data_IF_901185124518
#
_entry.id   IF_901185124518
#
_cell.length_a   1.000
_cell.length_b   1.000
_cell.length_c   1.000
_cell.angle_alpha   90.00
_cell.angle_beta   90.00
_cell.angle_gamma   90.00
#
_symmetry.space_group_name_H-M   'P 1'
#
loop_
_entity.id
_entity.type
_entity.pdbx_description
1 polymer ?
#
# COMPACT_ATOMS: atom_id res chain seq x y z
N UNK A 1 11.78 26.88 1.44
CA UNK A 1 13.05 26.95 0.08
C UNK A 1 14.09 26.64 0.64
N UNK A 2 14.82 25.55 0.74
CA UNK A 2 15.69 25.02 1.41
C UNK A 2 16.60 25.75 1.61
N UNK A 3 17.72 26.19 2.44
CA UNK A 3 18.60 27.12 3.33
C UNK A 3 19.77 26.48 3.21
N UNK A 4 20.23 25.21 3.09
CA UNK A 4 21.46 24.38 3.22
C UNK A 4 22.77 24.48 3.48
N UNK A 5 22.62 25.53 4.70
CA UNK A 5 23.71 25.98 5.62
C UNK A 5 22.77 26.41 7.27
N UNK A 6 21.45 26.15 7.67
CA UNK A 6 20.69 25.91 8.34
C UNK A 6 20.19 25.06 8.93
N UNK A 7 20.33 23.49 9.47
CA UNK A 7 20.31 22.39 9.90
C UNK A 7 19.00 22.25 10.25
N UNK A 8 18.69 23.66 11.66
CA UNK A 8 17.61 23.62 11.99
C UNK A 8 16.10 23.85 11.03
N UNK A 9 16.49 24.85 10.60
CA UNK A 9 15.49 25.52 9.48
C UNK A 9 14.86 24.56 8.26
N UNK A 10 16.05 23.83 7.73
CA UNK A 10 15.98 22.65 6.74
C UNK A 10 15.07 21.52 7.42
N UNK A 11 15.25 21.30 8.54
CA UNK A 11 14.95 19.91 9.16
C UNK A 11 13.55 20.52 9.50
N UNK A 12 12.98 21.05 9.84
CA UNK A 12 11.78 21.69 10.20
C UNK A 12 11.00 21.79 9.05
N UNK A 13 11.06 22.17 7.47
CA UNK A 13 10.97 22.13 6.62
C UNK A 13 10.70 20.62 5.59
N UNK A 14 11.82 19.77 5.90
CA UNK A 14 11.71 18.44 5.36
C UNK A 14 10.21 18.29 5.90
N UNK A 15 10.37 17.99 7.17
CA UNK A 15 9.53 17.61 8.00
C UNK A 15 8.03 17.98 7.29
N UNK A 16 7.42 19.30 7.59
CA UNK A 16 5.93 19.63 6.93
C UNK A 16 6.43 19.33 5.04
N UNK A 17 7.40 19.13 4.55
CA UNK A 17 7.25 18.57 2.99
C UNK A 17 6.70 16.88 2.99
N UNK A 18 7.63 15.72 4.02
CA UNK A 18 7.21 14.93 4.72
C UNK A 18 5.41 14.78 4.78
N UNK A 19 4.91 15.66 5.44
CA UNK A 19 3.68 15.59 6.04
C UNK A 19 2.96 16.04 4.90
N UNK A 20 3.06 17.23 4.07
CA UNK A 20 2.64 17.33 2.72
C UNK A 20 2.46 15.90 1.86
N UNK A 21 3.46 15.55 1.31
CA UNK A 21 3.78 14.24 0.56
C UNK A 21 2.79 13.17 0.97
N UNK A 22 2.31 12.66 2.80
CA UNK A 22 2.02 11.68 3.34
C UNK A 22 0.47 12.19 2.78
N UNK A 23 -0.09 13.25 3.19
CA UNK A 23 -1.41 13.28 2.73
C UNK A 23 -1.84 13.61 1.18
N UNK A 24 -0.96 13.70 0.75
CA UNK A 24 -1.16 13.87 -1.18
C UNK A 24 -1.37 12.44 -1.53
N UNK A 25 -0.40 11.53 -0.55
CA UNK A 25 0.13 10.56 -1.27
C UNK A 25 -1.28 8.97 -0.95
N UNK A 26 -2.16 9.67 -0.85
CA UNK A 26 -3.79 8.79 -0.06
C UNK A 26 -4.61 8.44 -1.31
N UNK A 27 -4.38 9.00 -2.32
CA UNK A 27 -5.07 9.31 -3.82
C UNK A 27 -4.45 9.20 -4.68
N UNK A 28 -3.81 8.23 -5.71
CA UNK A 28 -3.16 8.93 -6.79
C UNK A 28 -3.85 9.18 -8.33
N UNK A 29 -4.29 10.07 -8.96
CA UNK A 29 -5.15 10.24 -10.04
C UNK A 29 -4.87 9.70 -11.02
N UNK A 30 -3.43 9.20 -11.04
CA UNK A 30 -3.18 8.50 -12.05
C UNK A 30 -1.96 7.44 -11.69
N UNK A 31 -2.31 6.14 -11.89
CA UNK A 31 -1.03 4.72 -11.03
C UNK A 31 0.10 5.03 -11.77
N UNK A 32 0.74 5.62 -12.53
CA UNK A 32 1.53 5.70 -13.09
C UNK A 32 2.36 6.39 -11.72
N UNK A 33 1.93 7.75 -11.23
CA UNK A 33 2.76 8.69 -10.65
C UNK A 33 3.05 7.86 -9.62
N UNK A 34 2.75 6.68 -8.83
CA UNK A 34 2.89 6.35 -8.11
C UNK A 34 4.25 5.52 -8.27
N UNK A 35 5.31 5.40 -9.54
CA UNK A 35 6.14 4.84 -9.56
C UNK A 35 7.30 5.96 -9.05
N UNK A 36 6.81 7.41 -9.97
CA UNK A 36 7.58 8.66 -9.61
C UNK A 36 7.93 8.87 -7.99
N UNK A 37 6.79 8.85 -7.61
CA UNK A 37 6.73 9.38 -5.76
C UNK A 37 7.43 7.95 -5.15
N UNK A 38 7.63 6.86 -5.45
CA UNK A 38 8.54 5.37 -5.24
C UNK A 38 9.74 6.09 -5.58
N UNK A 39 10.56 6.57 -6.45
CA UNK A 39 11.90 7.64 -7.18
C UNK A 39 12.13 8.21 -6.39
N UNK A 40 11.60 8.92 -5.68
CA UNK A 40 12.06 10.34 -4.97
C UNK A 40 11.73 9.77 -3.14
N UNK A 41 11.36 8.66 -3.03
CA UNK A 41 11.36 8.05 -1.81
C UNK A 41 12.61 7.34 -1.37
N UNK A 42 12.99 6.89 -2.22
CA UNK A 42 14.06 6.34 -2.65
C UNK A 42 15.38 7.15 -1.93
N UNK A 43 15.43 8.25 -2.77
CA UNK A 43 16.61 9.27 -2.55
C UNK A 43 15.92 9.81 -1.49
N UNK A 44 15.14 10.05 -0.57
CA UNK A 44 14.75 10.61 0.29
C UNK A 44 15.01 9.44 1.50
N UNK A 45 15.17 8.23 1.56
CA UNK A 45 15.81 7.63 2.50
C UNK A 45 17.17 7.53 2.52
N UNK A 46 17.96 7.75 1.59
CA UNK A 46 19.45 8.12 1.71
C UNK A 46 19.98 9.26 2.09
N UNK A 47 19.19 9.97 1.79
CA UNK A 47 19.39 11.59 2.94
C UNK A 47 18.84 11.06 4.07
N UNK A 48 17.97 10.62 4.57
CA UNK A 48 18.09 10.35 5.89
C UNK A 48 18.45 9.65 6.85
N UNK A 49 19.19 8.19 5.80
CA UNK A 49 20.64 7.52 6.40
C UNK A 49 21.73 8.26 6.55
N UNK A 50 21.83 9.47 5.65
CA UNK A 50 23.38 10.57 5.82
C UNK A 50 23.35 11.37 7.02
N UNK A 51 21.82 11.97 7.11
CA UNK A 51 21.71 12.88 8.29
C UNK A 51 21.94 12.28 9.97
N UNK A 52 21.10 11.15 9.53
CA UNK A 52 21.11 10.35 10.71
C UNK A 52 22.71 10.12 11.57
N UNK A 53 23.61 9.58 10.63
CA UNK A 53 24.97 9.54 10.55
C UNK A 53 25.55 10.88 10.80
N UNK A 54 25.14 11.66 10.30
CA UNK A 54 25.60 13.22 10.20
C UNK A 54 26.20 13.73 11.80
N UNK A 55 24.44 13.28 12.64
CA UNK A 55 24.27 13.78 14.10
C UNK A 55 25.05 12.44 14.79
N UNK A 56 24.93 11.32 14.26
CA UNK A 56 26.00 10.35 15.15
C UNK A 56 27.00 11.53 15.69
N UNK A 57 27.61 11.71 14.09
CA UNK A 57 29.43 12.00 13.90
C UNK A 57 29.07 13.23 15.29
N UNK A 58 28.03 14.41 15.20
CA UNK A 58 28.25 15.34 15.94
C UNK A 58 28.12 15.03 17.12
N UNK A 59 27.33 13.84 17.86
CA UNK A 59 27.64 13.23 19.46
C UNK A 59 28.80 13.07 19.67
N UNK A 60 29.01 11.55 19.04
CA UNK A 60 30.96 11.88 18.78
C UNK A 60 31.71 12.98 19.33
N UNK A 61 32.12 13.91 18.15
CA UNK A 61 33.12 14.83 18.37
C UNK A 61 32.68 15.82 19.03
N UNK A 62 31.61 16.25 20.05
CA UNK A 62 31.39 17.09 20.70
C UNK A 62 31.12 16.82 22.29
N UNK A 63 31.59 15.38 22.58
CA UNK A 63 31.60 14.93 23.87
C UNK A 63 31.94 15.63 24.87
N UNK A 64 33.06 16.24 24.79
CA UNK A 64 34.21 17.52 25.60
C UNK A 64 32.58 18.59 25.78
N UNK A 65 31.91 19.04 25.07
CA UNK A 65 30.70 19.57 25.92
C UNK A 65 29.92 19.02 26.58
N UNK A 66 29.60 17.48 26.77
CA UNK A 66 28.19 16.92 27.06
C UNK A 66 28.50 16.74 28.60
N UNK A 67 27.07 17.67 29.33
CA UNK A 67 26.95 17.29 31.09
C UNK A 67 25.58 16.75 31.03
N UNK A 68 25.35 16.07 31.91
CA UNK A 68 23.96 15.86 32.69
C UNK A 68 23.21 17.05 32.94
N UNK A 69 21.65 17.07 33.08
CA UNK A 69 21.33 17.85 34.19
C UNK A 69 21.40 18.13 35.33
N UNK A 70 22.42 17.34 35.91
CA UNK A 70 22.75 17.61 37.35
C UNK A 70 24.37 17.80 37.28
N UNK A 71 24.79 18.33 36.25
CA UNK A 71 26.10 18.67 35.55
C UNK A 71 27.67 17.75 36.11
N UNK A 72 27.16 16.43 35.37
CA UNK A 72 27.93 15.89 35.16
C UNK A 72 28.49 15.87 34.23
N UNK A 73 29.75 15.56 33.71
CA UNK A 73 31.01 15.58 32.62
C UNK A 73 30.64 14.04 31.97
N UNK A 74 31.25 13.21 32.80
CA UNK A 74 31.32 11.95 33.04
C UNK A 74 29.95 11.19 32.24
N UNK A 75 28.93 11.28 32.98
CA UNK A 75 27.03 11.11 32.49
C UNK A 75 27.00 11.71 30.98
N UNK A 76 27.00 13.12 31.13
CA UNK A 76 26.89 13.57 29.51
C UNK A 76 27.58 12.42 28.66
N UNK A 77 29.14 12.55 28.81
CA UNK A 77 29.24 12.01 27.74
C UNK A 77 28.86 10.51 27.51
N UNK A 78 28.70 9.47 28.44
CA UNK A 78 27.84 8.21 27.87
C UNK A 78 26.46 8.38 27.21
N UNK A 79 25.54 9.51 27.65
CA UNK A 79 24.63 9.62 27.27
C UNK A 79 24.82 10.10 25.43
N UNK A 80 25.67 11.15 25.31
CA UNK A 80 26.64 11.40 24.12
C UNK A 80 26.67 10.17 23.45
N UNK A 81 27.33 9.23 23.76
CA UNK A 81 27.99 8.15 22.79
C UNK A 81 26.66 7.27 22.97
N UNK A 82 25.82 7.16 23.45
CA UNK A 82 24.58 6.22 23.24
C UNK A 82 23.61 6.81 22.80
N UNK A 83 23.15 7.83 22.53
CA UNK A 83 22.78 8.46 21.70
C UNK A 83 23.30 8.26 19.93
N UNK A 84 24.66 8.75 19.64
CA UNK A 84 25.15 7.81 18.39
C UNK A 84 25.58 7.17 18.25
N UNK A 85 25.53 5.94 19.50
CA UNK A 85 25.28 4.44 19.02
C UNK A 85 23.59 4.05 18.30
N UNK A 86 22.51 4.49 19.47
CA UNK A 86 21.33 4.47 18.68
C UNK A 86 21.27 5.00 16.98
N UNK A 87 21.79 6.39 16.71
CA UNK A 87 21.51 7.06 15.91
C UNK A 87 22.20 5.63 14.44
N UNK A 88 23.35 5.39 14.72
CA UNK A 88 24.28 4.39 14.13
C UNK A 88 23.00 2.85 13.31
N UNK A 89 22.38 2.57 14.48
CA UNK A 89 21.74 1.49 14.60
C UNK A 89 20.37 1.94 13.57
N UNK A 90 19.48 3.01 14.07
CA UNK A 90 18.79 3.50 12.92
C UNK A 90 18.95 3.78 11.61
N UNK A 91 20.55 4.17 11.65
CA UNK A 91 21.09 4.28 9.72
C UNK A 91 21.40 2.78 9.02
N UNK A 92 21.42 1.68 9.77
CA UNK A 92 21.59 0.43 9.01
C UNK A 92 20.15 0.33 9.41
N UNK A 93 18.99 0.64 9.93
CA UNK A 93 17.80 -0.15 9.67
C UNK A 93 17.13 0.69 8.21
N UNK A 94 17.34 2.29 7.97
CA UNK A 94 16.72 2.95 6.92
C UNK A 94 17.61 1.97 5.65
N UNK A 95 19.25 1.56 5.69
CA UNK A 95 19.81 1.12 4.43
C UNK A 95 18.83 -0.24 4.08
N UNK A 96 18.30 -0.97 5.71
CA UNK A 96 17.64 -2.58 5.18
C UNK A 96 16.30 -1.71 4.40
N UNK A 97 15.55 -0.81 4.99
CA UNK A 97 14.48 -0.12 4.37
C UNK A 97 14.49 0.30 3.12
N UNK A 98 16.01 0.64 2.53
CA UNK A 98 15.68 1.29 1.13
C UNK A 98 16.33 -0.22 0.39
N UNK A 99 16.82 -1.39 0.48
CA UNK A 99 17.00 -2.81 0.28
C UNK A 99 15.49 -3.30 -0.35
N UNK A 100 14.59 -2.94 0.91
CA UNK A 100 12.98 -3.20 0.67
C UNK A 100 12.30 -2.77 -0.80
N UNK A 101 12.75 -1.23 -0.71
CA UNK A 101 12.23 0.37 -1.61
C UNK A 101 12.46 -0.31 -2.81
N UNK A 102 13.85 -0.82 -2.77
CA UNK A 102 14.09 -1.31 -4.18
C UNK A 102 13.95 -2.19 -4.95
N UNK A 103 13.53 -3.06 -4.25
CA UNK A 103 12.93 -4.44 -4.32
C UNK A 103 11.23 -3.95 -5.03
N UNK A 104 10.54 -3.05 -3.85
CA UNK A 104 9.75 -2.29 -4.30
C UNK A 104 8.89 -1.63 -5.88
N UNK A 105 10.57 -0.87 -5.77
CA UNK A 105 10.31 -0.09 -7.04
C UNK A 105 10.65 -1.14 -8.37
N UNK A 106 11.45 -1.98 -8.36
CA UNK A 106 11.29 -2.80 -9.35
C UNK A 106 9.93 -3.78 -9.76
N UNK A 107 9.22 -4.24 -8.85
CA UNK A 107 8.10 -4.55 -8.99
C UNK A 107 7.19 -3.82 -9.52
N UNK A 108 6.95 -2.74 -9.15
CA UNK A 108 6.06 -1.45 -9.43
C UNK A 108 6.47 -1.20 -10.88
N UNK A 109 8.15 -0.63 -11.05
CA UNK A 109 8.37 -1.11 -13.21
C UNK A 109 7.36 -1.81 -13.51
N UNK A 110 7.53 -3.30 -12.91
CA UNK A 110 6.99 -4.08 -13.99
C UNK A 110 5.25 -4.10 -13.98
N UNK A 111 5.00 -3.45 -13.48
CA UNK A 111 3.01 -3.19 -13.67
C UNK A 111 2.86 -2.56 -14.54
N UNK A 112 2.01 -3.05 -15.82
CA UNK A 112 1.48 -2.09 -16.94
C UNK A 112 0.41 -1.57 -16.46
N UNK A 113 -0.14 -0.16 -16.42
CA UNK A 113 -1.26 0.00 -15.56
C UNK A 113 -2.10 0.63 -16.64
N UNK A 114 -3.37 0.17 -16.84
CA UNK A 114 -4.52 0.31 -18.03
C UNK A 114 -4.99 1.21 -17.63
N UNK A 115 -5.85 2.42 -18.43
CA UNK A 115 -6.40 3.26 -18.42
C UNK A 115 -8.48 2.72 -18.01
N UNK A 116 -8.28 1.51 -18.41
CA UNK A 116 -9.72 1.00 -18.65
C UNK A 116 -9.29 -0.75 -17.21
N UNK A 117 -10.33 -0.65 -17.00
CA UNK A 117 -9.94 -2.05 -16.20
C UNK A 117 -10.01 -3.19 -16.96
N UNK A 118 -9.48 -4.67 -17.11
CA UNK A 118 -9.72 -5.58 -17.53
C UNK A 118 -10.95 -5.89 -17.73
N UNK A 119 -11.80 -6.25 -19.37
CA UNK A 119 -12.78 -7.12 -19.45
C UNK A 119 -13.17 -8.56 -18.50
N UNK A 120 -14.16 -8.58 -18.15
CA UNK A 120 -14.61 -9.91 -17.58
C UNK A 120 -13.38 -9.97 -15.93
N UNK A 121 -13.11 -9.36 -15.06
CA UNK A 121 -12.73 -9.06 -14.22
C UNK A 121 -13.82 -9.42 -13.29
N UNK A 122 -14.14 -10.66 -12.95
CA UNK A 122 -15.18 -10.94 -12.10
C UNK A 122 -15.06 -10.28 -10.64
N UNK A 123 -15.38 -9.15 -10.20
CA UNK A 123 -15.14 -8.63 -8.81
C UNK A 123 -14.57 -9.50 -7.47
N UNK A 124 -14.76 -10.63 -7.59
CA UNK A 124 -13.92 -11.85 -6.84
C UNK A 124 -12.46 -11.39 -7.14
N UNK A 125 -11.58 -11.38 -7.78
CA UNK A 125 -10.18 -10.64 -8.16
C UNK A 125 -9.74 -9.47 -7.59
N UNK A 126 -10.61 -8.55 -6.56
CA UNK A 126 -10.37 -7.24 -6.86
C UNK A 126 -10.70 -7.14 -5.04
N UNK A 127 -10.20 -7.99 -4.42
CA UNK A 127 -10.01 -7.92 -2.61
C UNK A 127 -10.91 -9.08 -1.94
N UNK A 128 -10.11 -9.72 -1.48
CA UNK A 128 -10.74 -10.99 -0.35
C UNK A 128 -11.13 -9.97 1.07
N UNK A 129 -10.94 -8.87 1.13
CA UNK A 129 -11.62 -8.21 1.94
C UNK A 129 -13.15 -7.65 2.23
N UNK A 130 -14.01 -8.56 1.65
CA UNK A 130 -15.71 -8.90 1.86
C UNK A 130 -15.96 -8.61 3.09
N UNK A 131 -17.00 -7.33 3.09
CA UNK A 131 -17.28 -7.16 4.65
C UNK A 131 -18.89 -8.05 4.89
N UNK A 132 -18.88 -8.52 5.72
CA UNK A 132 -20.22 -9.34 5.74
C UNK A 132 -20.94 -8.31 7.05
N UNK A 133 -22.34 -7.75 6.21
CA UNK A 133 -23.09 -7.16 7.78
C UNK A 133 -23.79 -8.14 8.39
N UNK A 134 -23.36 -7.91 9.91
CA UNK A 134 -24.33 -8.92 10.66
C UNK A 134 -25.56 -8.69 11.01
N UNK A 135 -24.91 -6.94 11.18
CA UNK A 135 -26.37 -6.49 11.39
C UNK A 135 -27.05 -4.97 11.13
N UNK A 136 -27.91 -4.15 11.13
CA UNK A 136 -28.06 -3.39 10.63
C UNK A 136 -28.99 -2.79 11.40
N UNK A 137 -29.16 -1.77 12.12
CA UNK A 137 -29.91 -1.42 13.23
C UNK A 137 -30.49 0.27 12.81
N UNK A 138 -31.48 1.09 12.94
CA UNK A 138 -32.17 1.98 12.68
C UNK A 138 -33.21 2.34 13.94
N UNK A 139 -33.09 3.39 13.86
CA UNK A 139 -34.69 4.44 14.68
C UNK A 139 -34.40 3.78 16.72
N UNK A 140 -35.44 2.98 16.76
CA UNK A 140 -35.76 2.81 18.38
C UNK A 140 -34.47 1.41 18.82
N UNK A 141 -34.36 0.55 17.55
CA UNK A 141 -33.40 -0.14 17.59
C UNK A 141 -31.87 0.47 18.06
N UNK A 142 -31.67 1.21 17.32
CA UNK A 142 -30.15 1.69 16.92
C UNK A 142 -30.10 2.71 18.30
N UNK A 143 -31.07 3.53 18.79
CA UNK A 143 -31.14 4.50 19.78
C UNK A 143 -30.33 3.47 21.41
N UNK A 144 -31.17 2.71 21.43
CA UNK A 144 -30.82 1.36 22.42
C UNK A 144 -29.50 1.00 22.73
N UNK A 145 -28.44 0.77 21.41
CA UNK A 145 -26.96 0.48 21.30
C UNK A 145 -26.21 2.00 21.48
N UNK A 146 -26.81 2.60 21.27
CA UNK A 146 -26.26 4.25 21.39
C UNK A 146 -25.93 4.32 22.78
N UNK A 147 -26.74 4.07 23.55
CA UNK A 147 -26.96 4.73 24.83
C UNK A 147 -25.92 3.29 25.53
N UNK A 148 -26.07 2.20 25.03
CA UNK A 148 -24.93 1.45 25.67
C UNK A 148 -23.60 1.67 25.23
N UNK A 149 -23.26 2.71 23.93
CA UNK A 149 -21.91 2.70 23.54
C UNK A 149 -21.93 4.10 24.39
N UNK A 150 -22.58 5.09 25.00
CA UNK A 150 -22.52 5.80 26.02
C UNK A 150 -22.25 5.88 27.21
N UNK A 151 -22.92 4.53 27.28
CA UNK A 151 -22.59 4.51 29.36
C UNK A 151 -21.40 3.72 29.28
N UNK A 152 -21.13 2.91 28.54
CA UNK A 152 -20.42 0.96 28.76
C UNK A 152 -19.74 0.89 27.63
N UNK A 153 -19.60 2.14 26.59
CA UNK A 153 -18.05 2.05 25.86
C UNK A 153 -18.57 1.52 24.34
N UNK A 154 -17.70 1.19 23.17
CA UNK A 154 -17.87 0.44 22.12
C UNK A 154 -17.89 -0.78 22.05
N UNK A 155 -16.89 -1.58 23.39
CA UNK A 155 -16.44 -2.76 23.48
C UNK A 155 -17.88 -4.00 24.02
N UNK A 156 -18.91 -3.24 24.82
CA UNK A 156 -20.10 -3.97 25.30
C UNK A 156 -21.30 -3.70 24.12
N UNK A 157 -21.07 -2.65 23.09
CA UNK A 157 -21.85 -2.40 22.34
C UNK A 157 -21.46 -4.05 21.21
N UNK A 158 -20.39 -3.94 21.15
CA UNK A 158 -19.62 -4.66 20.21
C UNK A 158 -19.81 -6.20 20.60
N UNK A 159 -19.97 -6.43 21.52
CA UNK A 159 -20.58 -7.75 22.07
C UNK A 159 -21.77 -7.86 22.17
N UNK A 160 -22.85 -7.19 22.56
CA UNK A 160 -24.13 -6.92 22.53
C UNK A 160 -24.84 -7.59 21.08
N UNK A 161 -24.32 -6.69 19.77
CA UNK A 161 -24.15 -7.34 18.54
C UNK A 161 -23.86 -8.36 18.15
N UNK A 162 -22.67 -9.07 18.83
CA UNK A 162 -22.41 -10.01 18.30
C UNK A 162 -23.50 -11.19 18.36
N UNK A 163 -24.33 -11.18 19.37
CA UNK A 163 -25.30 -12.21 19.40
C UNK A 163 -26.14 -12.57 17.96
N UNK A 164 -25.83 -11.88 17.53
CA UNK A 164 -26.70 -11.80 16.25
C UNK A 164 -25.88 -12.20 15.28
N UNK A 165 -24.46 -12.35 15.31
CA UNK A 165 -23.48 -13.07 14.71
C UNK A 165 -23.79 -14.87 14.62
N UNK A 166 -24.17 -15.59 13.53
CA UNK A 166 -24.37 -16.93 13.56
C UNK A 166 -23.24 -17.87 12.90
N UNK A 167 -22.03 -16.91 12.43
CA UNK A 167 -20.95 -17.97 11.77
C UNK A 167 -21.46 -17.41 10.24
N UNK A 168 -21.02 -19.10 10.02
CA UNK A 168 -21.39 -19.24 8.37
C UNK A 168 -22.87 -19.45 7.81
N UNK A 169 -23.64 -19.47 8.89
CA UNK A 169 -25.21 -19.24 8.69
C UNK A 169 -25.33 -17.71 8.40
N UNK A 170 -24.60 -16.76 8.95
CA UNK A 170 -24.96 -15.03 8.82
C UNK A 170 -23.97 -14.91 6.92
N UNK A 171 -22.84 -15.50 7.50
CA UNK A 171 -22.14 -15.70 5.93
C UNK A 171 -22.96 -16.08 4.48
N UNK A 172 -23.60 -16.94 4.87
CA UNK A 172 -24.45 -17.77 3.86
C UNK A 172 -25.49 -16.63 3.48
N UNK A 173 -26.76 -16.20 4.68
CA UNK A 173 -27.51 -15.30 4.39
C UNK A 173 -27.25 -14.15 3.76
N UNK A 174 -25.83 -13.01 4.17
CA UNK A 174 -25.39 -12.33 3.83
C UNK A 174 -25.07 -12.53 2.16
N UNK A 175 -24.73 -13.29 1.95
CA UNK A 175 -24.31 -13.45 0.37
C UNK A 175 -25.75 -13.85 -0.58
N UNK A 176 -27.42 -14.49 -0.13
CA UNK A 176 -28.38 -14.54 -0.73
C UNK A 176 -28.99 -13.27 -0.56
N UNK A 177 -28.44 -12.54 0.56
CA UNK A 177 -29.58 -10.97 0.81
C UNK A 177 -28.44 -10.01 -0.64
N UNK A 178 -27.28 -10.19 -0.72
CA UNK A 178 -26.72 -9.32 -1.38
C UNK A 178 -25.80 -8.13 -0.50
N UNK A 179 -25.89 -8.41 1.05
CA UNK A 179 -25.32 -7.80 1.89
C UNK A 179 -23.72 -7.93 2.23
N UNK A 180 -23.21 -8.86 0.80
CA UNK A 180 -21.56 -8.81 1.47
C UNK A 180 -21.22 -7.42 0.48
N UNK A 181 -20.19 -6.75 0.92
CA UNK A 181 -19.78 -5.47 0.84
C UNK A 181 -18.29 -5.39 0.24
N UNK A 182 -17.66 -4.71 -0.91
CA UNK A 182 -16.14 -4.48 -0.98
C UNK A 182 -15.67 -3.35 0.12
N UNK A 183 -16.25 -2.20 0.27
CA UNK A 183 -15.79 -1.70 1.56
C UNK A 183 -17.31 -1.17 2.61
N UNK A 184 -17.17 -0.73 3.96
CA UNK A 184 -17.72 -0.45 4.85
C UNK A 184 -18.57 0.92 4.38
N UNK A 185 -19.79 0.61 4.62
CA UNK A 185 -20.49 1.89 3.77
C UNK A 185 -20.36 2.61 4.98
N UNK A 186 -19.66 3.71 5.38
CA UNK A 186 -19.47 4.71 6.21
C UNK A 186 -19.90 5.91 5.82
N UNK A 187 -21.10 6.67 5.72
CA UNK A 187 -21.15 7.92 5.56
C UNK A 187 -20.17 9.25 6.41
N UNK A 188 -20.21 10.17 5.85
CA UNK A 188 -19.22 11.45 6.68
C UNK A 188 -19.55 11.70 7.66
N UNK A 189 -20.19 11.89 8.61
CA UNK A 189 -20.76 12.07 10.18
C UNK A 189 -20.82 10.47 10.72
N UNK A 190 -20.69 9.21 10.02
CA UNK A 190 -20.54 7.97 11.09
C UNK A 190 -18.90 8.30 11.47
N UNK A 191 -18.60 7.55 12.64
CA UNK A 191 -18.31 7.38 13.39
C UNK A 191 -18.02 5.38 13.46
N UNK A 192 -16.35 5.32 13.11
CA UNK A 192 -16.19 3.66 13.12
C UNK A 192 -15.01 3.48 14.34
N UNK A 193 -15.38 2.35 14.84
CA UNK A 193 -14.23 1.68 15.85
C UNK A 193 -14.39 -0.18 15.41
N UNK A 194 -13.16 -0.30 15.72
CA UNK A 194 -12.96 -1.85 15.76
C UNK A 194 -13.18 -2.51 17.13
N UNK A 195 -13.13 -3.61 16.88
CA UNK A 195 -13.46 -4.78 18.50
C UNK A 195 -13.25 -5.88 17.97
N UNK A 196 -12.17 -6.52 18.11
CA UNK A 196 -11.46 -7.75 17.63
C UNK A 196 -11.78 -8.03 15.95
N UNK A 197 -12.58 -8.87 15.32
CA UNK A 197 -12.98 -9.10 14.60
C UNK A 197 -13.94 -8.56 13.91
N UNK A 198 -14.41 -7.39 14.89
CA UNK A 198 -15.85 -6.96 14.29
C UNK A 198 -15.28 -5.25 13.67
N UNK A 199 -16.04 -4.66 12.96
CA UNK A 199 -15.59 -3.04 12.63
C UNK A 199 -17.62 -2.59 12.95
N UNK A 200 -17.53 -1.87 13.94
CA UNK A 200 -18.76 -0.75 14.53
C UNK A 200 -18.39 0.42 13.53
N UNK A 201 -19.88 0.21 13.13
CA UNK A 201 -20.41 1.93 11.80
C UNK A 201 -21.52 2.70 13.16
N UNK A 202 -21.51 3.83 13.02
CA UNK A 202 -22.42 4.24 14.13
C UNK A 202 -22.55 5.81 13.68
N UNK A 203 -23.76 6.29 14.23
CA UNK A 203 -24.39 7.84 13.31
C UNK A 203 -25.03 8.00 14.89
N UNK A 204 -25.04 8.51 16.14
CA UNK A 204 -25.83 9.06 16.94
C UNK A 204 -26.84 10.24 16.46
N UNK A 205 -26.48 10.89 15.58
CA UNK A 205 -27.44 11.77 14.62
C UNK A 205 -28.22 11.56 13.71
N UNK A 206 -27.99 10.33 13.22
CA UNK A 206 -28.75 9.83 12.29
C UNK A 206 -29.89 8.46 12.65
N UNK A 207 -29.46 8.01 14.02
CA UNK A 207 -29.98 7.06 14.86
C UNK A 207 -29.97 5.74 13.80
N UNK A 208 -28.46 5.17 13.50
CA UNK A 208 -28.45 4.07 12.63
C UNK A 208 -26.89 3.44 13.53
N UNK A 209 -26.95 1.98 13.86
CA UNK A 209 -25.80 1.61 14.33
C UNK A 209 -25.30 0.20 13.16
N UNK A 210 -24.57 -0.21 12.47
CA UNK A 210 -23.98 -1.21 11.85
C UNK A 210 -22.88 -2.45 12.30
N UNK A 211 -22.83 -3.36 12.58
CA UNK A 211 -21.86 -4.24 12.77
C UNK A 211 -21.50 -5.30 11.28
N UNK A 212 -20.03 -5.11 11.25
CA UNK A 212 -19.18 -5.81 10.08
C UNK A 212 -18.27 -6.42 10.65
N UNK A 213 -18.41 -7.48 10.23
CA UNK A 213 -17.59 -8.90 9.89
C UNK A 213 -16.80 -9.31 8.80
N UNK A 214 -15.20 -9.23 8.64
CA UNK A 214 -14.66 -10.36 7.54
C UNK A 214 -15.41 -11.57 7.78
N UNK A 215 -15.52 -12.23 6.64
CA UNK A 215 -15.85 -13.75 6.65
C UNK A 215 -14.49 -14.45 6.95
N UNK A 216 -14.74 -15.46 7.99
CA UNK A 216 -13.28 -16.33 7.70
C UNK A 216 -13.35 -16.76 6.14
N UNK A 217 -11.96 -16.46 5.57
CA UNK A 217 -11.99 -16.97 4.73
C UNK A 217 -11.13 -18.52 4.94
N UNK A 218 -11.70 -20.03 5.06
CA UNK A 218 -11.47 -20.90 5.51
C UNK A 218 -10.24 -21.12 4.00
N UNK A 219 -8.75 -21.41 5.13
CA UNK A 219 -7.93 -21.46 4.43
C UNK A 219 -7.20 -22.41 2.89
N UNK A 220 -8.68 -23.69 3.33
CA UNK A 220 -8.65 -24.54 2.62
C UNK A 220 -9.16 -24.53 1.03
N UNK A 221 -9.25 -23.85 0.35
CA UNK A 221 -9.71 -23.03 -0.65
C UNK A 221 -8.11 -22.37 -1.59
N UNK A 222 -6.94 -22.07 -0.74
CA UNK A 222 -5.89 -21.62 -1.43
C UNK A 222 -5.11 -22.78 -1.73
N UNK A 223 -5.33 -23.99 -0.95
CA UNK A 223 -4.32 -25.27 -1.40
C UNK A 223 -4.81 -25.76 -2.77
N UNK A 224 -5.68 -25.67 -3.29
CA UNK A 224 -5.60 -25.93 -4.63
C UNK A 224 -5.20 -25.32 -5.74
N UNK A 225 -3.69 -26.23 -5.83
CA UNK A 225 -2.36 -25.73 -6.48
C UNK A 225 -3.12 -25.59 -8.21
N UNK A 226 -2.66 -24.83 -8.99
CA UNK A 226 -2.95 -24.45 -10.56
C UNK A 226 -2.69 -25.92 -11.01
N UNK A 227 -3.13 -26.17 -11.82
CA UNK A 227 -3.06 -27.09 -12.62
C UNK A 227 -1.88 -27.40 -13.16
N UNK A 228 -1.26 -27.88 -13.24
CA UNK A 228 0.52 -27.73 -13.86
C UNK A 228 0.30 -28.10 -15.14
N UNK A 229 0.79 -27.00 -15.99
CA UNK A 229 1.22 -26.70 -17.34
C UNK A 229 1.28 -27.86 -17.87
N UNK A 230 0.20 -28.76 -18.82
CA UNK A 230 0.23 -29.90 -19.59
C UNK A 230 1.33 -29.33 -20.47
N UNK A 231 2.67 -30.09 -21.25
CA UNK A 231 3.38 -29.66 -22.21
C UNK A 231 3.01 -29.38 -23.29
N UNK A 232 2.84 -28.02 -23.84
CA UNK A 232 2.55 -27.81 -25.23
C UNK A 232 2.84 -29.39 -26.33
N UNK A 233 2.23 -29.63 -27.11
CA UNK A 233 2.52 -30.49 -28.25
C UNK A 233 3.82 -29.64 -29.24
N UNK A 234 4.59 -29.84 -29.89
CA UNK A 234 5.42 -29.87 -30.46
C UNK A 234 4.70 -28.66 -32.06
N UNK A 235 5.09 -27.25 -32.28
CA UNK A 235 4.86 -26.77 -33.34
C UNK A 235 4.70 -27.86 -34.90
N UNK A 236 3.62 -27.58 -35.78
CA UNK A 236 3.15 -28.47 -36.75
C UNK A 236 4.43 -27.42 -37.34
N UNK A 237 5.34 -28.09 -38.31
CA UNK A 237 6.48 -27.19 -39.51
C UNK A 237 5.56 -26.81 -40.79
N UNK A 238 5.04 -25.87 -40.69
CA UNK A 238 4.54 -24.55 -41.55
C UNK A 238 5.09 -25.16 -42.84
N UNK A 239 4.80 -25.66 -43.86
CA UNK A 239 5.80 -25.98 -44.88
C UNK A 239 5.84 -24.72 -46.08
N UNK A 240 7.16 -24.45 -46.30
CA UNK A 240 7.74 -23.05 -46.67
C UNK A 240 7.28 -23.07 -48.47
N UNK A 241 6.06 -22.55 -48.68
CA UNK A 241 5.79 -21.99 -49.83
C UNK A 241 7.18 -21.25 -50.74
N UNK A 242 7.91 -22.01 -51.14
CA UNK A 242 9.04 -21.54 -52.35
C UNK A 242 7.93 -20.08 -52.89
N UNK A 243 9.45 -19.16 -53.19
CA UNK A 243 8.74 -18.24 -53.96
C UNK A 243 9.08 -18.84 -55.55
N UNK A 244 8.59 -18.83 -56.17
CA UNK A 244 9.23 -18.35 -58.02
C UNK A 244 10.08 -17.73 -58.49
N UNK A 245 11.23 -17.72 -59.07
CA UNK A 245 11.93 -16.80 -59.09
C UNK A 245 11.88 -17.10 -61.01
N UNK A 246 11.78 -15.80 -61.51
CA UNK A 246 11.65 -16.04 -62.40
C UNK A 246 12.97 -15.83 -63.14
N UNK A 247 13.62 -16.11 -64.64
CA UNK A 247 14.52 -16.17 -65.45
C UNK A 247 14.72 -15.34 -65.82
N UNK A 248 15.99 -14.82 -65.73
CA UNK A 248 16.78 -13.41 -66.27
C UNK A 248 17.44 -14.14 -67.70
N UNK A 249 16.77 -13.71 -68.62
CA UNK A 249 17.41 -13.51 -70.02
C UNK A 249 18.60 -12.83 -70.14
N UNK A 250 19.92 -13.07 -70.86
CA UNK A 250 21.01 -11.95 -70.45
C UNK A 250 20.79 -10.85 -71.89
N UNK A 251 21.59 -10.30 -71.26
CA UNK A 251 21.21 -8.74 -72.26
C UNK A 251 22.40 -8.55 -73.79
N UNK A 252 21.56 -8.06 -75.15
CA UNK A 252 22.60 -8.31 -76.17
C UNK A 252 22.38 -6.69 -75.94
N UNK A 253 24.37 -6.99 -76.42
CA UNK A 253 24.77 -5.57 -76.43
C UNK A 253 24.30 -4.22 -77.71
N UNK A 254 24.60 -3.09 -77.07
CA UNK A 254 25.32 -2.16 -78.36
C UNK A 254 24.40 -1.02 -78.41
N UNK A 255 24.32 0.26 -78.43
CA UNK A 255 24.08 1.59 -78.36
C UNK A 255 23.50 3.30 -79.11
N UNK A 256 22.95 3.87 -78.87
CA UNK A 256 23.03 5.19 -79.18
C UNK A 256 21.54 6.05 -78.51
N UNK A 257 21.60 6.82 -78.40
CA UNK A 257 21.92 8.62 -78.64
C UNK A 257 21.75 9.57 -78.54
N UNK A 258 21.80 10.26 -78.03
CA UNK A 258 21.12 11.64 -77.55
C UNK A 258 19.86 12.43 -77.40
N UNK A 259 19.56 12.71 -76.37
CA UNK A 259 20.08 14.52 -76.36
C UNK A 259 18.71 15.18 -76.00
N UNK A 260 19.21 16.61 -75.15
CA UNK A 260 18.04 17.28 -74.67
C UNK A 260 17.62 17.31 -73.62
#
# INVERSE_FOLDING_TARGET
MPTFHDPIADAAEASEALRGLARASGVFARPADMYRVLGELSASIRHLHQIVEQVAANHETRVSFAFDDAGSHETGVRYALDAAEQLRRAARLLDQSYDRLAEGFSAAGRVAWHREPAPDTDSSVVLERRWVTVVFLQGEEADQVLDIIQTDGVDAAVEHLAHWDYGQETDSAAIVNGDVRDAIPAGVLDRTAESGEYTLTYNPFMGHVALHRHPEIDAAEETASPPEPQPEPPPRRTRAVTPYEPTRRPASDTPRGLGL
#
